data_IF_523574500607
#
_entry.id   IF_523574500607
#
_cell.length_a   1.000
_cell.length_b   1.000
_cell.length_c   1.000
_cell.angle_alpha   90.00
_cell.angle_beta   90.00
_cell.angle_gamma   90.00
#
_symmetry.space_group_name_H-M   'P 1'
#
loop_
_entity.id
_entity.type
_entity.pdbx_description
1 polymer ?
#
# COMPACT_ATOMS: atom_id res chain seq x y z
N UNK A 1 13.37 0.41 -6.28
CA UNK A 1 13.03 1.99 -5.26
C UNK A 1 12.11 1.25 -4.20
N UNK A 2 12.67 1.36 -2.90
CA UNK A 2 11.95 0.49 -1.57
C UNK A 2 10.83 1.43 -0.92
N UNK A 3 10.31 1.01 -0.49
CA UNK A 3 9.61 1.22 0.81
C UNK A 3 9.61 2.36 2.09
N UNK A 4 9.10 3.38 1.53
CA UNK A 4 9.44 4.40 2.76
C UNK A 4 8.92 4.20 3.93
N UNK A 5 9.25 4.69 4.93
CA UNK A 5 8.57 4.50 6.28
C UNK A 5 7.68 5.54 6.59
N UNK A 6 6.74 5.31 7.25
CA UNK A 6 5.62 6.56 7.55
C UNK A 6 5.27 6.35 9.17
N UNK A 7 4.98 7.21 9.84
CA UNK A 7 4.60 6.91 11.22
C UNK A 7 5.09 6.78 12.55
N UNK A 8 4.87 6.74 13.76
CA UNK A 8 5.55 6.21 14.66
C UNK A 8 6.92 5.92 14.98
N UNK A 9 7.49 6.42 16.14
CA UNK A 9 9.23 6.27 16.16
C UNK A 9 9.46 4.50 16.46
N UNK A 10 8.75 3.97 16.51
CA UNK A 10 8.94 2.53 16.91
C UNK A 10 8.64 1.60 15.81
N UNK A 11 9.29 2.01 14.39
CA UNK A 11 9.35 1.39 12.91
C UNK A 11 9.06 -0.47 13.18
N UNK A 12 9.29 -0.90 11.95
CA UNK A 12 9.01 -2.67 12.18
C UNK A 12 10.86 -2.86 12.41
N UNK A 13 10.95 -3.65 13.11
CA UNK A 13 11.93 -4.04 13.88
C UNK A 13 13.01 -4.55 12.75
N UNK A 14 12.54 -5.32 11.65
CA UNK A 14 13.40 -5.48 10.38
C UNK A 14 12.58 -5.40 8.73
N UNK A 15 13.48 -5.41 7.83
CA UNK A 15 13.30 -5.13 6.53
C UNK A 15 14.04 -6.70 5.66
N UNK A 16 13.62 -7.63 6.82
CA UNK A 16 14.38 -9.08 5.98
C UNK A 16 13.32 -9.70 4.67
N UNK A 17 13.99 -9.12 3.62
CA UNK A 17 13.82 -9.96 2.50
C UNK A 17 14.31 -11.73 2.57
N UNK A 18 13.61 -11.81 3.29
CA UNK A 18 12.92 -14.07 2.63
C UNK A 18 12.59 -13.79 1.67
N UNK A 19 13.54 -13.78 0.40
CA UNK A 19 13.65 -13.70 -0.79
C UNK A 19 13.33 -13.32 -1.89
N UNK A 20 13.90 -11.20 -1.21
CA UNK A 20 14.31 -10.39 -1.85
C UNK A 20 13.13 -8.91 -1.44
N UNK A 21 13.06 -8.28 -2.57
CA UNK A 21 12.53 -6.85 -2.00
C UNK A 21 11.18 -6.83 -1.72
N UNK A 22 10.43 -7.39 -0.88
CA UNK A 22 8.90 -7.75 -1.32
C UNK A 22 8.26 -7.76 0.35
N UNK A 23 8.86 -8.12 1.16
CA UNK A 23 8.59 -8.56 2.51
C UNK A 23 8.87 -7.06 3.50
N UNK A 24 7.70 -6.96 4.36
CA UNK A 24 7.57 -5.91 5.67
C UNK A 24 7.20 -6.67 6.61
N UNK A 25 7.60 -6.23 8.18
CA UNK A 25 6.91 -6.59 9.57
C UNK A 25 6.22 -5.46 9.63
N UNK A 26 5.26 -5.57 10.97
CA UNK A 26 4.83 -4.19 11.38
C UNK A 26 4.32 -4.71 13.24
N UNK A 27 5.34 -4.43 13.64
CA UNK A 27 5.28 -4.81 15.40
C UNK A 27 5.59 -3.65 16.48
N UNK A 28 5.56 -3.31 17.72
CA UNK A 28 5.71 -2.46 18.68
C UNK A 28 4.93 -1.97 19.91
N UNK A 29 5.77 -1.19 20.77
CA UNK A 29 5.66 -0.86 21.66
C UNK A 29 4.67 0.66 21.58
N UNK A 30 4.29 0.85 20.93
CA UNK A 30 3.54 2.14 20.73
C UNK A 30 2.70 2.82 21.97
N UNK A 31 3.60 4.02 22.27
CA UNK A 31 3.39 5.19 23.13
C UNK A 31 3.09 6.22 23.11
N UNK A 32 2.54 6.86 22.10
CA UNK A 32 2.19 8.47 21.88
C UNK A 32 1.24 8.21 20.26
N UNK A 33 0.39 9.22 20.44
CA UNK A 33 -0.68 9.97 19.29
C UNK A 33 0.49 10.46 18.42
N UNK A 34 0.43 10.20 16.97
CA UNK A 34 -0.24 9.39 16.42
C UNK A 34 0.10 8.01 16.26
N UNK A 35 -0.86 6.97 16.69
CA UNK A 35 -0.75 5.23 17.02
C UNK A 35 -0.82 4.41 15.33
N UNK A 36 -0.16 5.12 14.70
CA UNK A 36 -0.11 4.43 13.23
C UNK A 36 1.14 4.14 12.49
N UNK A 37 2.22 3.39 11.90
CA UNK A 37 2.80 3.25 11.54
C UNK A 37 2.57 2.59 10.24
N UNK A 38 3.90 2.08 9.12
CA UNK A 38 3.48 2.06 8.06
C UNK A 38 4.96 2.11 7.15
N UNK A 39 4.65 1.34 6.09
CA UNK A 39 5.18 1.33 4.61
C UNK A 39 4.38 2.00 3.66
N UNK A 40 5.17 2.97 2.43
CA UNK A 40 4.55 3.67 1.44
C UNK A 40 5.56 3.42 0.37
N UNK A 41 4.63 2.78 -0.73
CA UNK A 41 5.23 3.51 -2.24
C UNK A 41 4.57 3.80 -2.80
N UNK A 42 5.13 4.86 -3.87
CA UNK A 42 4.56 5.41 -4.75
C UNK A 42 4.38 4.50 -5.71
N UNK A 43 3.18 4.55 -6.41
CA UNK A 43 3.19 4.18 -7.76
C UNK A 43 2.68 5.05 -8.79
N UNK A 44 2.68 6.12 -8.61
CA UNK A 44 2.88 7.17 -9.88
C UNK A 44 2.22 8.80 -9.26
N UNK A 45 2.40 9.56 -10.16
CA UNK A 45 2.29 11.06 -9.83
C UNK A 45 1.66 11.72 -10.65
N UNK A 46 0.99 12.67 -10.56
CA UNK A 46 -0.08 13.42 -11.63
C UNK A 46 0.85 13.15 -13.11
N UNK A 47 0.05 12.50 -14.49
CA UNK A 47 0.60 12.36 -15.39
C UNK A 47 0.90 11.14 -16.06
N UNK A 48 1.26 10.09 -15.01
CA UNK A 48 1.61 8.72 -15.33
C UNK A 48 0.25 8.27 -15.30
N UNK A 49 -0.65 8.77 -15.20
CA UNK A 49 -2.04 7.82 -15.38
C UNK A 49 -3.09 9.06 -15.74
N UNK A 50 -4.10 8.11 -16.19
CA UNK A 50 -5.00 8.40 -17.01
C UNK A 50 -6.50 7.64 -16.52
N UNK A 51 -7.72 8.38 -16.40
CA UNK A 51 -8.59 8.01 -16.46
C UNK A 51 -9.01 6.41 -17.09
N UNK A 52 -9.47 5.43 -16.80
CA UNK A 52 -9.93 4.50 -17.50
C UNK A 52 -8.68 3.22 -17.26
N UNK A 53 -7.63 3.53 -16.92
CA UNK A 53 -6.08 2.75 -16.46
C UNK A 53 -6.84 1.94 -15.15
N UNK A 54 -6.17 0.70 -14.86
CA UNK A 54 -6.10 0.30 -13.85
C UNK A 54 -5.05 -0.21 -13.11
N UNK A 55 -5.66 -0.20 -11.62
CA UNK A 55 -4.48 -0.19 -10.68
C UNK A 55 -4.90 -2.14 -9.84
N UNK A 56 -3.70 -2.48 -10.40
CA UNK A 56 -3.87 -3.67 -9.71
C UNK A 56 -3.14 -3.71 -8.41
N UNK A 57 -3.54 -4.32 -7.51
CA UNK A 57 -2.37 -3.98 -6.38
C UNK A 57 -2.92 -5.10 -5.24
N UNK A 58 -1.74 -5.56 -4.38
CA UNK A 58 -2.49 -6.09 -3.32
C UNK A 58 -0.89 -7.01 -2.88
N UNK A 59 -1.00 -8.29 -2.19
CA UNK A 59 -0.33 -9.13 -1.15
C UNK A 59 -0.87 -9.91 -0.16
N UNK A 60 0.51 -10.07 0.31
CA UNK A 60 0.03 -11.17 1.59
C UNK A 60 0.26 -10.76 2.95
N UNK A 61 -0.38 -11.02 4.14
CA UNK A 61 -0.21 -10.86 4.87
C UNK A 61 -0.68 -12.14 6.15
N UNK A 62 0.33 -12.03 7.35
CA UNK A 62 0.01 -12.94 8.28
C UNK A 62 -0.01 -12.66 9.45
N UNK A 63 -0.11 -13.55 10.52
CA UNK A 63 0.20 -13.51 11.73
C UNK A 63 0.84 -14.05 12.60
N UNK A 64 2.25 -14.30 12.92
CA UNK A 64 2.73 -16.04 13.67
C UNK A 64 2.13 -16.36 14.83
N UNK A 65 1.89 -17.76 15.04
CA UNK A 65 2.04 -17.79 16.63
C UNK A 65 2.45 -17.18 17.89
N UNK A 66 1.85 -17.12 18.63
CA UNK A 66 2.15 -16.04 19.73
C UNK A 66 3.03 -14.39 19.62
N UNK A 67 2.26 -14.04 18.77
CA UNK A 67 2.49 -12.41 18.37
C UNK A 67 1.09 -12.25 17.76
N UNK A 68 -0.18 -12.49 18.15
CA UNK A 68 -0.88 -12.12 17.93
C UNK A 68 -1.29 -10.39 18.24
N UNK A 69 -2.46 -9.79 17.54
CA UNK A 69 -2.79 -8.50 18.06
C UNK A 69 -3.48 -8.43 19.09
N UNK A 70 -3.12 -7.48 19.73
CA UNK A 70 -3.97 -7.25 20.74
C UNK A 70 -5.15 -6.24 20.28
N UNK A 71 -6.71 -6.58 20.97
CA UNK A 71 -8.21 -5.72 20.87
C UNK A 71 -8.11 -5.51 19.66
N UNK A 72 -8.18 -4.66 19.17
CA UNK A 72 -8.78 -3.50 17.91
C UNK A 72 -7.41 -3.71 17.20
N UNK A 73 -6.44 -3.83 17.62
CA UNK A 73 -5.16 -3.48 16.27
C UNK A 73 -5.16 -4.14 15.05
N UNK A 74 -4.98 -4.08 14.13
CA UNK A 74 -4.96 -4.41 13.02
C UNK A 74 -3.67 -4.01 11.53
N UNK A 75 -3.57 -4.65 10.82
CA UNK A 75 -3.13 -4.05 9.83
C UNK A 75 -3.63 -4.08 8.38
N UNK A 76 -3.76 -3.23 7.39
CA UNK A 76 -4.08 -3.16 6.16
C UNK A 76 -3.42 -3.09 4.84
N UNK A 77 -3.51 -3.29 3.84
CA UNK A 77 -2.82 -2.98 2.61
C UNK A 77 -4.22 -2.17 2.00
N UNK A 78 -3.19 -0.98 1.33
CA UNK A 78 -4.67 0.23 1.04
C UNK A 78 -3.63 0.78 -0.31
N UNK A 79 -4.51 1.14 -1.10
CA UNK A 79 -4.06 2.52 -2.42
C UNK A 79 -4.66 3.56 -1.76
N UNK A 80 -3.85 4.69 -1.56
CA UNK A 80 -3.97 6.47 -1.11
C UNK A 80 -4.11 7.00 -2.37
N UNK A 81 -5.19 7.91 -2.52
CA UNK A 81 -5.08 8.63 -3.59
C UNK A 81 -5.06 10.27 -2.82
N UNK A 82 -4.01 10.97 -3.38
CA UNK A 82 -3.52 12.21 -2.60
C UNK A 82 -3.95 13.47 -3.34
N UNK A 83 -4.38 14.55 -3.10
CA UNK A 83 -5.07 15.59 -3.47
C UNK A 83 -4.85 16.94 -2.47
N UNK A 84 -3.95 17.97 -3.64
CA UNK A 84 -3.29 18.72 -3.14
C UNK A 84 -1.98 18.64 -3.17
N UNK A 85 -1.47 20.02 -2.57
CA UNK A 85 0.12 20.09 -2.12
C UNK A 85 0.26 19.21 -0.95
N UNK A 86 2.21 18.77 -0.94
CA UNK A 86 2.22 18.37 -0.14
C UNK A 86 2.47 18.83 1.15
N UNK A 87 1.74 18.43 2.31
CA UNK A 87 1.59 19.05 4.00
C UNK A 87 0.12 19.85 3.98
N UNK A 88 -0.73 19.61 2.78
CA UNK A 88 -2.24 20.37 3.05
C UNK A 88 -2.77 19.34 2.47
N UNK A 89 -2.56 17.94 2.08
CA UNK A 89 -2.87 16.67 1.25
C UNK A 89 -4.09 16.26 2.12
N UNK A 90 -5.38 16.00 1.00
CA UNK A 90 -6.50 14.98 1.55
C UNK A 90 -6.62 13.98 0.42
N UNK A 91 -7.21 12.99 1.11
CA UNK A 91 -6.83 11.73 0.13
C UNK A 91 -8.26 10.72 0.32
N UNK A 92 -8.13 9.80 -0.70
CA UNK A 92 -9.01 8.59 0.08
C UNK A 92 -8.49 7.67 0.11
N UNK A 93 -8.72 6.71 0.29
CA UNK A 93 -7.95 5.28 0.34
C UNK A 93 -8.38 3.93 -0.04
N UNK A 94 -8.95 2.90 -0.45
CA UNK A 94 -9.00 1.68 -0.85
C UNK A 94 -8.49 0.72 -0.40
N UNK A 95 -9.19 0.03 0.39
CA UNK A 95 -8.19 -1.20 1.07
C UNK A 95 -8.58 -2.38 0.30
N UNK A 96 -7.14 -2.86 0.44
CA UNK A 96 -7.32 -4.41 -0.52
C UNK A 96 -7.94 -5.24 0.61
N UNK A 97 -7.37 -4.98 1.72
CA UNK A 97 -7.40 -6.24 2.83
C UNK A 97 -6.71 -5.89 4.43
N UNK A 98 -7.45 -6.55 5.09
CA UNK A 98 -7.46 -6.47 6.58
C UNK A 98 -6.84 -7.54 7.82
N UNK A 99 -5.93 -7.47 7.89
CA UNK A 99 -5.50 -8.48 9.53
C UNK A 99 -5.78 -8.00 10.57
N UNK A 100 -6.26 -8.72 11.59
CA UNK A 100 -6.68 -7.97 12.75
C UNK A 100 -6.81 -9.10 13.69
N UNK A 101 -7.37 -8.82 15.31
CA UNK A 101 -6.70 -9.73 16.05
C UNK A 101 -7.85 -10.93 16.15
N UNK A 102 -8.65 -11.14 15.46
CA UNK A 102 -9.82 -12.48 15.49
C UNK A 102 -9.08 -12.98 14.06
N UNK A 103 -8.25 -12.78 13.48
CA UNK A 103 -7.71 -13.35 12.46
C UNK A 103 -7.03 -14.65 12.29
N UNK A 104 -6.65 -16.10 11.81
CA UNK A 104 -5.99 -17.06 12.38
C UNK A 104 -4.50 -16.87 12.54
N UNK A 105 -3.62 -16.99 13.38
CA UNK A 105 -2.20 -17.26 13.58
C UNK A 105 -1.88 -18.46 12.37
N UNK A 106 -0.50 -18.11 11.78
CA UNK A 106 0.02 -19.15 11.03
C UNK A 106 -0.62 -19.54 9.79
N UNK A 107 -1.59 -18.54 8.94
CA UNK A 107 -2.82 -18.50 8.19
C UNK A 107 -2.06 -16.86 7.50
N UNK A 108 -1.78 -17.56 6.33
CA UNK A 108 -1.37 -16.78 5.08
C UNK A 108 -2.55 -16.21 4.35
N UNK A 109 -2.92 -15.11 4.32
CA UNK A 109 -4.39 -14.37 3.71
C UNK A 109 -3.55 -13.60 2.40
N UNK A 110 -3.67 -13.89 1.13
CA UNK A 110 -3.78 -13.14 0.05
C UNK A 110 -4.99 -12.21 -0.03
N UNK A 111 -4.67 -11.17 -0.42
CA UNK A 111 -5.53 -9.88 -0.92
C UNK A 111 -4.87 -9.30 -2.48
N UNK A 112 -5.94 -9.02 -3.05
CA UNK A 112 -6.19 -8.45 -4.80
C UNK A 112 -7.31 -7.99 -4.92
N UNK A 113 -6.83 -6.80 -5.32
CA UNK A 113 -7.83 -6.01 -5.79
C UNK A 113 -7.78 -4.92 -7.18
N UNK A 114 -8.48 -5.18 -8.04
CA UNK A 114 -8.22 -4.61 -9.23
C UNK A 114 -9.36 -2.84 -8.95
N UNK A 115 -8.91 -1.94 -9.23
CA UNK A 115 -9.45 -0.70 -9.14
C UNK A 115 -9.14 -0.04 -10.52
N UNK A 116 -10.67 0.51 -11.11
CA UNK A 116 -10.50 1.23 -12.52
C UNK A 116 -10.56 2.76 -11.89
N UNK A 117 -9.75 3.62 -12.60
CA UNK A 117 -9.47 5.20 -12.56
C UNK A 117 -10.68 5.73 -13.22
N UNK A 118 -11.49 6.08 -11.68
CA UNK A 118 -13.01 7.28 -12.48
C UNK A 118 -11.80 8.85 -12.83
N UNK A 119 -12.34 9.40 -13.35
CA UNK A 119 -12.08 11.05 -13.33
C UNK A 119 -11.44 11.38 -12.01
N UNK A 120 -11.82 11.08 -11.24
CA UNK A 120 -11.74 11.74 -9.88
C UNK A 120 -10.74 11.35 -8.93
N UNK A 121 -10.31 10.06 -9.15
CA UNK A 121 -9.09 9.04 -8.83
C UNK A 121 -8.12 9.63 -9.81
N UNK A 122 -8.04 9.58 -11.80
CA UNK A 122 -7.18 10.22 -11.82
C UNK A 122 -6.98 11.75 -12.02
N UNK A 123 -7.28 12.50 -11.06
CA UNK A 123 -7.12 13.81 -11.17
C UNK A 123 -6.47 14.06 -9.81
N UNK A 124 -5.86 13.12 -9.24
CA UNK A 124 -5.07 12.48 -8.01
C UNK A 124 -3.88 13.47 -8.11
N UNK A 125 -2.72 14.09 -7.24
CA UNK A 125 -1.29 14.52 -7.04
C UNK A 125 -0.75 13.39 -7.07
N UNK A 126 -0.99 12.38 -6.71
CA UNK A 126 -0.01 10.95 -6.35
C UNK A 126 -0.85 10.03 -5.57
N UNK A 127 -0.40 8.68 -6.29
CA UNK A 127 -1.26 7.28 -5.88
C UNK A 127 0.05 7.13 -5.04
N UNK A 128 -0.68 6.34 -3.88
CA UNK A 128 0.45 5.47 -3.08
C UNK A 128 0.41 4.26 -2.38
N UNK A 129 0.94 3.49 -2.60
CA UNK A 129 0.61 2.02 -1.99
C UNK A 129 1.03 1.57 -0.72
N UNK A 130 0.20 1.37 0.18
CA UNK A 130 0.61 1.71 1.58
C UNK A 130 0.07 0.11 2.25
N UNK A 131 1.34 -0.37 3.48
CA UNK A 131 0.96 -1.24 4.48
C UNK A 131 1.02 -0.32 5.29
N UNK A 132 -0.08 -0.69 6.01
CA UNK A 132 -0.65 0.23 7.91
C UNK A 132 -0.39 -0.84 8.69
N UNK A 133 -0.19 -0.26 9.98
CA UNK A 133 -0.70 -1.55 11.08
C UNK A 133 -1.04 0.11 11.88
N UNK A 134 -2.17 -0.08 12.73
CA UNK A 134 -2.99 0.94 13.34
C UNK A 134 -2.99 0.12 14.39
N UNK A 135 -2.76 0.79 15.42
CA UNK A 135 -2.49 0.60 17.06
C UNK A 135 -4.06 1.43 17.28
N UNK A 136 -5.02 0.65 17.92
CA UNK A 136 -6.48 1.20 18.47
C UNK A 136 -6.09 1.22 19.72
N UNK A 137 -6.00 -0.11 20.58
CA UNK A 137 -5.39 -0.40 21.78
C UNK A 137 -4.14 -0.26 22.54
N UNK A 138 -3.68 0.43 23.40
CA UNK A 138 -2.87 0.18 24.25
C UNK A 138 -2.72 -1.19 25.02
N UNK A 139 -1.93 -2.13 24.52
CA UNK A 139 -1.58 -3.49 25.55
C UNK A 139 -1.10 -2.75 26.90
N UNK A 140 -1.12 -3.48 27.85
CA UNK A 140 -0.44 -3.36 29.22
C UNK A 140 1.18 -3.25 28.98
N UNK A 141 1.70 -2.12 30.18
CA UNK A 141 2.83 -2.61 30.24
C UNK A 141 3.73 -3.68 30.27
N UNK A 142 4.59 -3.55 29.32
CA UNK A 142 5.49 -5.21 28.99
C UNK A 142 4.62 -6.25 28.51
N UNK A 143 3.49 -5.93 27.51
CA UNK A 143 2.73 -6.97 26.71
C UNK A 143 2.99 -6.35 25.06
N UNK A 144 3.63 -7.14 24.46
CA UNK A 144 3.86 -6.33 22.86
C UNK A 144 1.66 -6.28 22.20
N UNK A 145 1.56 -5.26 21.46
CA UNK A 145 0.88 -5.23 20.52
C UNK A 145 0.52 -6.27 19.69
N UNK A 146 1.40 -7.09 19.63
CA UNK A 146 1.27 -8.64 18.09
C UNK A 146 2.21 -7.92 17.10
N UNK A 147 2.25 -8.41 15.79
CA UNK A 147 2.72 -7.92 14.68
C UNK A 147 2.27 -8.79 13.62
N UNK A 148 2.33 -8.16 12.48
CA UNK A 148 1.78 -8.45 11.31
C UNK A 148 2.85 -8.29 10.36
N UNK A 149 2.98 -9.92 9.63
CA UNK A 149 3.93 -9.76 8.27
C UNK A 149 3.23 -9.77 6.67
N UNK A 150 4.05 -8.78 5.92
CA UNK A 150 3.17 -8.76 4.68
C UNK A 150 4.19 -9.18 3.92
N UNK A 151 4.03 -9.82 2.74
CA UNK A 151 5.22 -10.56 1.35
C UNK A 151 4.17 -10.25 0.61
N UNK A 152 5.12 -10.41 -0.62
CA UNK A 152 4.31 -10.61 -1.99
C UNK A 152 3.62 -9.46 -2.66
N UNK A 153 4.42 -8.13 -2.01
CA UNK A 153 3.78 -6.89 -2.04
C UNK A 153 3.57 -6.61 -3.70
N UNK A 154 2.62 -6.01 -4.25
CA UNK A 154 2.56 -5.53 -5.76
C UNK A 154 1.41 -4.37 -5.66
N UNK A 155 1.83 -3.22 -6.44
CA UNK A 155 1.08 -2.20 -7.37
C UNK A 155 1.61 -2.38 -8.88
N UNK A 156 0.39 -1.85 -9.18
CA UNK A 156 0.82 -1.54 -10.83
C UNK A 156 -0.06 -1.16 -11.64
N UNK A 157 0.21 -0.19 -12.51
CA UNK A 157 -1.04 0.64 -13.23
C UNK A 157 -0.30 -0.15 -14.62
N UNK A 158 -1.83 -0.23 -15.16
CA UNK A 158 -2.37 -0.79 -16.37
C UNK A 158 -2.81 0.22 -16.98
N UNK A 159 -2.67 0.54 -18.65
CA UNK A 159 -3.04 1.64 -19.13
C UNK A 159 -4.32 1.01 -19.52
N UNK A 160 -5.59 1.65 -19.86
CA UNK A 160 -6.59 1.36 -20.92
C UNK A 160 -6.29 1.05 -22.01
N UNK A 161 -6.82 0.08 -22.52
CA UNK A 161 -6.74 -0.38 -23.76
C UNK A 161 -6.79 0.94 -25.40
N UNK A 162 -7.63 1.65 -24.57
CA UNK A 162 -7.40 2.84 -25.54
C UNK A 162 -6.08 3.86 -25.81
N UNK A 163 -6.01 3.99 -24.42
CA UNK A 163 -4.63 4.89 -24.63
C UNK A 163 -3.27 4.12 -25.34
N UNK A 164 -3.28 3.00 -25.09
CA UNK A 164 -2.29 2.15 -25.89
C UNK A 164 -2.52 2.15 -27.14
N UNK A 165 -3.36 2.16 -27.96
CA UNK A 165 -4.15 2.56 -29.10
C UNK A 165 -3.28 3.56 -29.84
N UNK A 166 -3.45 5.16 -28.61
CA UNK A 166 -2.89 6.26 -29.53
C UNK A 166 -1.51 6.44 -29.23
N UNK A 167 -0.99 5.52 -28.50
CA UNK A 167 0.59 5.62 -28.49
C UNK A 167 1.30 4.78 -29.96
N UNK A 168 0.92 4.02 -30.54
CA UNK A 168 0.90 3.23 -31.21
C UNK A 168 0.40 3.54 -32.88
N UNK A 169 -0.50 4.96 -32.95
CA UNK A 169 -0.63 5.43 -33.98
C UNK A 169 0.42 6.51 -34.03
N UNK A 170 0.35 7.36 -32.73
CA UNK A 170 1.85 8.61 -32.73
C UNK A 170 2.89 8.38 -33.13
N UNK A 171 3.19 7.03 -32.65
CA UNK A 171 4.99 6.40 -33.21
C UNK A 171 4.71 5.99 -34.41
N UNK A 172 3.33 5.87 -35.48
CA UNK A 172 3.92 5.27 -36.84
C UNK A 172 3.17 6.48 -37.65
N UNK A 173 2.69 7.57 -36.77
CA UNK A 173 2.77 9.15 -37.40
C UNK A 173 4.31 9.74 -37.52
N UNK A 174 5.03 9.40 -36.42
CA UNK A 174 6.15 9.86 -36.61
C UNK A 174 6.62 9.08 -37.60
N UNK A 175 6.95 8.39 -37.90
CA UNK A 175 8.03 7.54 -39.05
C UNK A 175 7.54 7.65 -40.47
N UNK A 176 6.26 8.41 -40.88
CA UNK A 176 5.91 8.70 -41.96
C UNK A 176 6.11 10.28 -41.72
N UNK A 177 6.83 11.31 -41.18
CA UNK A 177 7.52 12.26 -41.90
C UNK A 177 9.40 12.23 -41.88
N UNK A 178 9.50 10.79 -41.71
CA UNK A 178 10.67 10.88 -42.04
C UNK A 178 10.78 10.15 -44.03
N UNK A 179 10.22 10.57 -44.56
CA UNK A 179 10.49 9.70 -46.08
C UNK A 179 10.32 10.88 -46.80
#
# INVERSE_FOLDING_TARGET
DGWTQFGGAEGPYDVGFFGGNAAVVANGTFGGVPNYSGYTQDLGVTGDYAEGDVISFGGEMYIESGKELAGANNANIQLNFWYGAAGTDYGFSIVAGTVNADSLTDTVYLYNLDYVLDAGAASATRISFDFTYVQTDIPAAGVESGAVWGTNFYGSIVPAPGAIALLGVAGLAGRRRRG
#
